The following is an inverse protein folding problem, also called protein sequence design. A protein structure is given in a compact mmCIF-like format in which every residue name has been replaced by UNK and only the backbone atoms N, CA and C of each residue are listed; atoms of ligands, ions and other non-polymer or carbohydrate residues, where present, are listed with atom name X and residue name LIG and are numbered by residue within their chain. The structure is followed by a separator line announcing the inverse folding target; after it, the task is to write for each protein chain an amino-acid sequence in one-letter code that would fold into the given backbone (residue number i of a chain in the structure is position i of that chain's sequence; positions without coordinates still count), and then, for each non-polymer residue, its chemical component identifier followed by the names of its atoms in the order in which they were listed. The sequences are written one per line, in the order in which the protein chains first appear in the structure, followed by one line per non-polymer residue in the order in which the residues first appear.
data_IF_482909503845
#
_entry.id   IF_482909503845
#
_cell.length_a   1.000
_cell.length_b   1.000
_cell.length_c   1.000
_cell.angle_alpha   90.00
_cell.angle_beta   90.00
_cell.angle_gamma   90.00
#
_symmetry.space_group_name_H-M   'P 1'
#
loop_
_entity.id
_entity.type
_entity.pdbx_description
1 polymer ?
#
# COMPACT_ATOMS: atom_id res chain seq x y z
N UNK A 1 -9.10 -0.58 -31.81
CA UNK A 1 -9.09 0.31 -30.25
C UNK A 1 -7.88 0.17 -30.20
N UNK A 2 -7.44 0.95 -28.96
CA UNK A 2 -6.25 1.27 -28.56
C UNK A 2 -6.16 0.06 -27.82
N UNK A 3 -5.66 -0.81 -27.08
CA UNK A 3 -5.27 -2.18 -26.17
C UNK A 3 -5.41 -1.48 -24.56
N UNK A 4 -6.23 -1.05 -23.81
CA UNK A 4 -6.39 -1.09 -22.76
C UNK A 4 -5.32 -1.72 -21.92
N UNK A 5 -4.20 -0.92 -21.25
CA UNK A 5 -3.12 -1.85 -20.59
C UNK A 5 -4.04 -2.71 -19.57
N UNK A 6 -3.37 -4.43 -19.46
CA UNK A 6 -4.16 -5.03 -18.39
C UNK A 6 -3.92 -4.78 -17.02
N UNK A 7 -2.93 -3.70 -16.78
CA UNK A 7 -2.36 -3.46 -15.47
C UNK A 7 -3.33 -2.24 -15.45
N UNK A 8 -3.85 -1.62 -16.08
CA UNK A 8 -5.03 -0.19 -15.64
C UNK A 8 -6.28 -0.84 -16.09
N UNK A 9 -6.27 -1.69 -16.60
CA UNK A 9 -7.96 -2.36 -16.16
C UNK A 9 -8.19 -3.31 -15.27
N UNK A 10 -7.08 -3.78 -14.62
CA UNK A 10 -7.01 -4.57 -13.31
C UNK A 10 -6.97 -3.36 -11.87
N UNK A 11 -6.18 -2.28 -11.89
CA UNK A 11 -6.44 -1.24 -11.22
C UNK A 11 -7.26 -0.68 -11.07
N UNK A 12 -8.20 -0.14 -12.26
CA UNK A 12 -9.16 0.59 -12.71
C UNK A 12 -8.19 1.96 -13.01
N UNK A 13 -8.94 2.88 -14.07
CA UNK A 13 -8.56 4.05 -14.30
C UNK A 13 -8.22 5.07 -12.85
N UNK A 14 -8.90 5.06 -12.46
CA UNK A 14 -9.14 6.30 -11.53
C UNK A 14 -8.02 5.77 -10.71
N UNK A 15 -7.91 5.10 -10.07
CA UNK A 15 -6.40 4.10 -8.86
C UNK A 15 -5.69 4.77 -9.58
N UNK A 16 -5.35 4.20 -10.65
CA UNK A 16 -4.14 4.39 -11.24
C UNK A 16 -3.89 5.47 -11.98
N UNK A 17 -4.96 6.25 -12.39
CA UNK A 17 -4.52 8.33 -12.85
C UNK A 17 -4.20 8.82 -11.28
N UNK A 18 -4.64 8.28 -10.16
CA UNK A 18 -4.12 9.12 -8.92
C UNK A 18 -2.66 8.49 -8.53
N UNK A 19 -2.72 7.38 -8.66
CA UNK A 19 -1.37 6.78 -8.55
C UNK A 19 -0.07 7.72 -8.99
N UNK A 20 -0.29 7.62 -10.79
CA UNK A 20 0.90 8.21 -11.85
C UNK A 20 0.62 9.38 -11.53
N UNK A 21 -0.26 10.74 -11.53
CA UNK A 21 -0.27 11.89 -11.33
C UNK A 21 -0.05 12.69 -9.81
N UNK A 22 -0.82 11.93 -8.77
CA UNK A 22 -1.05 12.87 -7.69
C UNK A 22 0.37 12.27 -6.51
N UNK A 23 0.27 10.41 -6.25
CA UNK A 23 1.63 9.73 -6.22
C UNK A 23 2.89 10.59 -5.40
N UNK A 24 3.32 11.56 -4.77
CA UNK A 24 4.25 11.96 -4.52
C UNK A 24 5.32 11.30 -3.07
N UNK A 25 6.26 12.30 -3.08
CA UNK A 25 7.31 12.31 -1.69
C UNK A 25 6.45 12.88 -0.72
N UNK A 26 5.63 13.82 -0.93
CA UNK A 26 4.84 14.67 -0.09
C UNK A 26 3.41 14.02 0.31
N UNK A 27 3.15 12.70 -0.61
CA UNK A 27 1.86 11.87 -0.07
C UNK A 27 1.98 11.28 1.31
N UNK A 28 0.71 11.83 2.04
CA UNK A 28 0.47 10.71 3.47
C UNK A 28 -0.92 9.75 2.91
N UNK A 29 -0.64 9.20 4.23
CA UNK A 29 -1.73 8.30 4.46
C UNK A 29 -3.06 9.28 4.43
N UNK A 30 -3.52 10.24 4.75
CA UNK A 30 -4.76 11.64 4.68
C UNK A 30 -5.20 11.80 3.23
N UNK A 31 -3.93 11.57 2.11
CA UNK A 31 -4.32 12.46 0.32
C UNK A 31 -4.82 11.00 -0.14
N UNK A 32 -4.59 9.67 0.22
CA UNK A 32 -5.20 8.76 -0.42
C UNK A 32 -6.67 8.71 -0.38
N UNK A 33 -7.20 8.53 -1.57
CA UNK A 33 -8.67 8.49 -2.21
C UNK A 33 -9.20 7.19 -1.27
N UNK A 34 -10.68 7.50 -1.02
CA UNK A 34 -11.19 6.35 0.07
C UNK A 34 -11.84 5.08 -0.74
N UNK A 35 -11.61 5.34 -2.19
CA UNK A 35 -11.71 3.66 -2.97
C UNK A 35 -10.28 2.97 -2.92
N UNK A 36 -9.93 3.74 -2.94
CA UNK A 36 -7.85 2.86 -2.61
C UNK A 36 -7.38 2.44 -1.20
N UNK A 37 -8.08 3.21 -0.34
CA UNK A 37 -7.93 2.56 1.13
C UNK A 37 -8.78 1.49 1.04
N UNK A 38 -10.05 2.06 0.61
CA UNK A 38 -11.14 0.78 0.78
C UNK A 38 -10.77 -0.56 0.01
N UNK A 39 -9.89 -0.97 -1.37
CA UNK A 39 -9.47 -1.65 -1.98
C UNK A 39 -8.25 -2.32 -0.77
N UNK A 40 -7.40 -1.40 -0.51
CA UNK A 40 -6.43 -2.04 0.63
C UNK A 40 -6.82 -2.88 1.97
N UNK A 41 -8.07 -2.01 2.60
CA UNK A 41 -8.50 -2.62 3.64
C UNK A 41 -9.27 -4.39 3.04
N UNK A 42 -9.24 -4.47 2.40
CA UNK A 42 -10.11 -5.68 1.36
C UNK A 42 -9.32 -6.64 1.25
N UNK A 43 -8.17 -6.46 0.94
CA UNK A 43 -7.03 -7.26 0.45
C UNK A 43 -6.94 -8.61 1.74
N UNK A 44 -7.37 -10.05 1.18
CA UNK A 44 -6.92 -10.97 1.85
C UNK A 44 -5.73 -11.44 1.85
N UNK A 45 -4.88 -11.51 2.63
CA UNK A 45 -3.41 -11.45 3.06
C UNK A 45 -3.26 -13.13 3.18
N UNK A 46 -3.86 -13.89 3.05
CA UNK A 46 -4.13 -15.19 3.31
C UNK A 46 -4.14 -16.24 2.03
N UNK A 47 -3.92 -15.47 0.62
CA UNK A 47 -3.92 -15.71 -0.72
C UNK A 47 -2.66 -16.13 -0.87
N UNK A 48 -2.24 -17.30 -1.93
CA UNK A 48 -1.24 -17.33 -2.91
C UNK A 48 -0.77 -16.74 -4.03
N UNK A 49 -2.08 -16.21 -4.70
CA UNK A 49 -2.34 -15.57 -5.93
C UNK A 49 -2.53 -14.06 -5.71
N UNK A 50 -1.63 -13.02 -5.68
CA UNK A 50 -2.01 -11.42 -5.47
C UNK A 50 -2.58 -11.28 -6.78
N UNK A 51 -1.87 -12.08 -7.60
CA UNK A 51 -2.28 -11.33 -8.66
C UNK A 51 -3.55 -11.09 -10.18
N UNK A 52 -4.52 -12.01 -9.37
CA UNK A 52 -5.75 -12.32 -10.03
C UNK A 52 -6.84 -11.36 -8.87
N UNK A 53 -6.40 -10.93 -7.75
CA UNK A 53 -7.48 -9.91 -7.00
C UNK A 53 -7.12 -8.62 -7.53
N UNK A 54 -8.03 -7.81 -7.55
CA UNK A 54 -7.94 -6.49 -8.30
C UNK A 54 -7.65 -5.92 -6.96
N UNK A 55 -8.14 -5.99 -5.14
CA UNK A 55 -7.38 -5.66 -4.41
C UNK A 55 -5.85 -5.59 -4.24
N UNK A 56 -5.44 -6.79 -4.35
CA UNK A 56 -4.06 -7.30 -3.78
C UNK A 56 -3.23 -5.92 -4.89
N UNK A 57 -4.02 -6.43 -6.15
CA UNK A 57 -2.87 -6.13 -7.51
C UNK A 57 -3.03 -4.04 -7.47
N UNK A 58 -4.07 -3.64 -6.62
CA UNK A 58 -3.96 -1.81 -5.82
C UNK A 58 -3.21 -1.77 -5.01
N UNK A 59 -2.97 -2.61 -4.19
CA UNK A 59 -1.94 -2.65 -3.17
C UNK A 59 -0.71 -2.85 -3.40
N UNK A 60 -0.06 -3.58 -4.64
CA UNK A 60 1.22 -3.79 -4.78
C UNK A 60 1.75 -2.62 -5.49
N UNK A 61 0.88 -2.06 -6.80
CA UNK A 61 1.07 -0.81 -7.28
C UNK A 61 1.41 0.17 -6.08
N UNK A 62 0.59 0.71 -5.32
CA UNK A 62 0.82 1.45 -4.37
C UNK A 62 2.51 1.30 -3.73
N UNK A 63 2.64 0.24 -3.39
CA UNK A 63 3.74 -0.31 -2.25
C UNK A 63 5.23 0.17 -3.76
N UNK A 64 4.74 -0.01 -5.39
CA UNK A 64 5.66 -0.10 -5.84
C UNK A 64 5.94 1.41 -6.40
N UNK A 65 5.02 2.35 -6.74
CA UNK A 65 5.48 3.23 -6.48
C UNK A 65 5.99 4.22 -5.23
N UNK A 66 5.94 3.67 -3.89
CA UNK A 66 6.54 3.73 -3.29
C UNK A 66 8.00 3.66 -2.60
N UNK A 67 8.12 2.45 -3.51
CA UNK A 67 9.36 1.62 -3.31
C UNK A 67 10.05 2.54 -4.86
N UNK A 68 9.90 3.09 -5.50
CA UNK A 68 10.30 3.35 -6.82
C UNK A 68 10.49 5.24 -6.19
N UNK A 69 9.52 5.66 -5.62
CA UNK A 69 9.81 6.82 -5.38
C UNK A 69 11.16 6.96 -4.04
N UNK A 70 11.53 5.85 -3.17
CA UNK A 70 12.50 5.25 -2.74
C UNK A 70 13.73 5.40 -3.17
N UNK A 71 14.04 4.97 -4.40
CA UNK A 71 14.95 4.48 -5.21
C UNK A 71 15.18 2.95 -4.91
N UNK A 72 14.39 2.39 -3.91
CA UNK A 72 14.67 1.54 -3.73
C UNK A 72 14.07 -0.23 -4.69
N UNK A 73 14.41 -1.35 -4.91
CA UNK A 73 14.09 -2.37 -5.36
C UNK A 73 13.04 -2.89 -4.16
N UNK A 74 12.00 -3.40 -4.20
CA UNK A 74 10.90 -4.13 -3.71
C UNK A 74 11.51 -5.99 -3.51
N UNK A 75 12.16 -6.75 -2.77
CA UNK A 75 12.18 -7.70 -2.62
C UNK A 75 11.00 -9.01 -2.42
N UNK A 76 11.06 -9.33 -3.36
CA UNK A 76 9.50 -10.47 -3.30
C UNK A 76 9.33 -11.00 -2.03
N UNK A 77 10.27 -11.50 -1.30
CA UNK A 77 10.63 -12.18 0.33
C UNK A 77 8.93 -11.36 1.01
N UNK A 78 9.58 -10.19 1.13
CA UNK A 78 9.16 -9.03 1.50
C UNK A 78 7.45 -8.33 1.46
N UNK A 79 7.04 -8.83 0.39
CA UNK A 79 5.52 -8.31 -0.29
C UNK A 79 4.15 -8.97 0.62
N UNK A 80 4.20 -10.04 1.14
CA UNK A 80 3.27 -9.88 2.29
C UNK A 80 2.83 -8.97 3.27
N UNK A 81 4.74 -9.03 4.24
CA UNK A 81 4.63 -8.01 5.18
C UNK A 81 4.22 -6.54 4.92
N UNK A 82 4.80 -5.93 3.63
CA UNK A 82 4.39 -4.66 3.05
C UNK A 82 3.01 -4.62 2.79
N UNK A 83 2.45 -5.79 1.89
CA UNK A 83 0.97 -5.24 2.28
C UNK A 83 0.22 -5.82 3.49
N UNK A 84 0.64 -6.34 4.42
CA UNK A 84 0.10 -6.30 5.93
C UNK A 84 -0.15 -4.84 6.29
N UNK A 85 1.60 -4.35 6.33
CA UNK A 85 1.47 -3.11 6.98
C UNK A 85 0.91 -2.01 6.18
N UNK A 86 0.61 -1.96 4.39
CA UNK A 86 -0.18 -1.33 4.92
C UNK A 86 -1.81 -0.98 4.92
N UNK A 87 -2.16 -2.04 5.20
CA UNK A 87 -3.60 -2.83 4.97
C UNK A 87 -3.61 -1.95 6.04
N UNK A 88 -2.94 -2.43 7.67
CA UNK A 88 -2.80 -2.22 8.72
C UNK A 88 -3.18 -0.44 8.73
N UNK A 89 -2.20 0.52 7.97
CA UNK A 89 -2.73 1.53 7.87
C UNK A 89 -3.93 2.40 7.45
N UNK A 90 -4.35 1.49 6.11
CA UNK A 90 -5.41 1.83 5.83
C UNK A 90 -6.57 1.41 6.64
N UNK A 91 -6.86 0.60 7.40
CA UNK A 91 -7.68 0.60 8.79
C UNK A 91 -7.82 1.38 9.65
N UNK A 92 -6.66 1.68 9.88
CA UNK A 92 -6.54 3.05 10.70
C UNK A 92 -7.15 4.37 10.29
N UNK A 93 -6.16 5.27 9.03
CA UNK A 93 -7.14 6.15 8.45
C UNK A 93 -8.53 6.56 8.14
N UNK A 94 -9.08 5.00 7.96
CA UNK A 94 -10.50 4.71 7.41
C UNK A 94 -11.42 5.07 8.77
N UNK A 95 -10.98 4.14 10.08
CA UNK A 95 -10.99 4.46 11.21
C UNK A 95 -11.01 6.26 11.50
N UNK A 96 -10.09 6.74 11.19
CA UNK A 96 -9.47 8.09 11.65
C UNK A 96 -10.37 9.11 10.83
N UNK A 97 -11.04 8.66 9.94
CA UNK A 97 -12.15 9.35 9.10
C UNK A 97 -13.13 9.77 9.75
N UNK A 98 -13.72 8.19 10.44
CA UNK A 98 -14.70 8.02 10.36
C UNK A 98 -15.42 8.93 12.27
N UNK A 99 -14.21 10.22 12.55
CA UNK A 99 -14.08 10.47 13.88
C UNK A 99 -13.50 9.78 14.90
N UNK A 100 -13.36 8.36 14.55
CA UNK A 100 -12.46 7.52 15.42
C UNK A 100 -10.75 7.73 16.14
N UNK A 101 -10.84 7.85 17.46
CA UNK A 101 -9.22 8.58 17.99
C UNK A 101 -8.31 7.49 16.88
N UNK A 102 -7.52 7.95 16.41
CA UNK A 102 -5.85 7.34 15.36
C UNK A 102 -4.89 7.00 16.40
N UNK A 103 -4.45 6.08 16.51
CA UNK A 103 -3.55 5.60 17.20
C UNK A 103 -1.57 6.15 16.86
N UNK A 104 -1.20 6.40 16.99
CA UNK A 104 0.21 7.57 16.89
C UNK A 104 0.23 8.32 15.88
N UNK A 105 -0.38 10.10 16.44
CA UNK A 105 -0.54 10.94 15.76
C UNK A 105 0.34 10.98 14.88
N UNK A 106 1.83 11.30 15.12
CA UNK A 106 2.87 11.07 14.16
C UNK A 106 3.23 10.45 12.70
N UNK A 107 2.27 9.29 12.56
CA UNK A 107 2.38 8.56 11.08
C UNK A 107 1.42 8.78 10.35
N UNK A 108 0.70 9.87 10.76
CA UNK A 108 -0.67 10.45 9.87
C UNK A 108 0.20 11.47 9.01
N UNK A 109 1.13 12.22 9.52
CA UNK A 109 1.64 13.51 8.48
C UNK A 109 3.01 13.35 7.87
N UNK A 110 3.60 11.73 8.15
CA UNK A 110 4.84 11.35 7.27
C UNK A 110 4.14 10.95 5.90
N UNK A 111 5.69 10.93 5.55
CA UNK A 111 5.06 10.54 4.06
C UNK A 111 4.94 9.21 3.76
N UNK A 112 4.07 8.58 2.92
CA UNK A 112 3.29 7.69 3.28
C UNK A 112 4.77 6.21 2.37
N UNK A 113 5.97 6.87 1.88
CA UNK A 113 6.63 5.70 0.94
C UNK A 113 7.84 5.95 2.42
N UNK A 114 8.08 6.53 3.58
CA UNK A 114 9.04 6.90 4.34
C UNK A 114 8.43 5.94 4.97
N UNK A 115 6.79 5.31 5.62
CA UNK A 115 6.66 4.68 6.68
C UNK A 115 6.81 3.49 5.81
N UNK A 116 6.59 3.22 4.51
CA UNK A 116 6.81 2.04 3.89
C UNK A 116 8.00 1.54 3.77
N UNK A 117 9.00 2.22 3.01
CA UNK A 117 10.40 1.80 2.85
C UNK A 117 11.58 2.56 3.93
N UNK A 118 10.88 3.30 5.20
CA UNK A 118 11.93 3.35 6.04
C UNK A 118 12.14 2.63 6.93
N UNK A 119 12.63 3.15 8.46
CA UNK A 119 12.83 1.99 9.67
C UNK A 119 11.58 1.60 9.98
N UNK A 120 10.14 2.00 9.84
CA UNK A 120 8.80 1.18 10.22
C UNK A 120 8.99 0.01 9.33
N UNK A 121 9.02 0.17 8.14
CA UNK A 121 8.95 -0.34 6.99
C UNK A 121 9.97 -1.74 7.28
N UNK A 122 11.05 -1.35 7.17
CA UNK A 122 12.18 -2.41 7.90
C UNK A 122 12.38 -2.88 9.22
N UNK A 123 12.01 -2.73 9.73
CA UNK A 123 11.04 -2.85 11.61
C UNK A 123 10.50 -4.34 10.86
N UNK A 124 9.25 -3.93 10.07
CA UNK A 124 8.46 -5.17 10.05
C UNK A 124 9.05 -6.23 9.20
N UNK A 125 9.36 -5.71 8.43
CA UNK A 125 10.65 -6.64 7.34
C UNK A 125 11.20 -7.58 8.25
N UNK A 126 12.29 -7.09 9.12
CA UNK A 126 12.60 -7.67 10.52
C UNK A 126 12.07 -8.81 11.21
N UNK A 127 10.82 -8.54 11.33
CA UNK A 127 10.33 -9.14 11.96
C UNK A 127 9.65 -11.19 11.95
N UNK A 128 9.91 -11.86 12.81
CA UNK A 128 9.61 -13.15 12.32
C UNK A 128 8.43 -13.43 12.48
N UNK A 129 7.83 -13.52 11.05
CA UNK A 129 6.50 -14.08 10.67
C UNK A 129 6.41 -15.93 10.63
N UNK A 130 5.44 -16.79 10.95
CA UNK A 130 5.54 -18.14 10.41
C UNK A 130 5.53 -18.43 8.75
N UNK A 131 5.72 -17.66 8.59
CA UNK A 131 5.22 -17.81 6.29
C UNK A 131 7.19 -17.41 6.26
N UNK A 132 7.85 -17.04 7.25
CA UNK A 132 9.45 -16.00 6.60
C UNK A 132 10.62 -16.71 7.41
N UNK A 133 10.97 -17.63 6.91
CA UNK A 133 12.29 -18.07 7.35
C UNK A 133 13.16 -16.87 6.91
N UNK A 134 14.50 -16.32 7.93
CA UNK A 134 16.12 -16.11 7.61
C UNK A 134 16.60 -16.75 6.73
#
# INVERSE_FOLDING_TARGET
MPHEDPIVKLIGKEPFQWLSQKFSSKTTLKDIPDEILARIVSVDITTRNYADDRNSVTCIALITFAYKMADRVQKAPFGVKDILLLKVLAKEEKLGRKGKKRSRDRLWDTPLFEIITGEIGDSIRATRTMNSPI
#
